data_IF_306473818837
#
_entry.id   IF_306473818837
#
_cell.length_a   1.000
_cell.length_b   1.000
_cell.length_c   1.000
_cell.angle_alpha   90.00
_cell.angle_beta   90.00
_cell.angle_gamma   90.00
#
_symmetry.space_group_name_H-M   'P 1'
#
loop_
_entity.id
_entity.type
_entity.pdbx_description
1 polymer ?
#
# COMPACT_ATOMS: atom_id res chain seq x y z
N UNK A 1 7.44 -30.99 -15.60
CA UNK A 1 7.62 -30.89 -16.24
C UNK A 1 6.09 -29.70 -17.34
N UNK A 2 5.90 -28.49 -16.78
CA UNK A 2 5.00 -28.24 -16.93
C UNK A 2 4.74 -27.47 -18.42
N UNK A 3 3.86 -27.94 -19.59
CA UNK A 3 3.87 -27.10 -20.88
C UNK A 3 3.15 -25.89 -20.38
N UNK A 4 3.75 -25.05 -21.52
CA UNK A 4 3.17 -23.21 -21.55
C UNK A 4 2.07 -24.09 -22.62
N UNK A 5 0.69 -24.02 -22.63
CA UNK A 5 -0.25 -23.97 -23.63
C UNK A 5 -0.14 -22.80 -23.78
N UNK A 6 -0.62 -22.98 -25.04
CA UNK A 6 -0.79 -21.64 -26.26
C UNK A 6 -1.66 -20.55 -26.02
N UNK A 7 -2.13 -20.47 -24.70
CA UNK A 7 -3.03 -19.42 -24.34
C UNK A 7 -2.02 -18.05 -24.40
N UNK A 8 -2.88 -16.79 -25.28
CA UNK A 8 -2.23 -15.74 -25.11
C UNK A 8 -1.78 -14.68 -24.18
N UNK A 9 -1.73 -14.90 -23.05
CA UNK A 9 -1.71 -15.18 -21.79
C UNK A 9 -1.36 -15.96 -21.01
N UNK A 10 -0.49 -16.00 -20.45
CA UNK A 10 0.15 -17.16 -19.32
C UNK A 10 -0.63 -17.35 -18.50
N UNK A 11 -1.38 -18.60 -18.34
CA UNK A 11 -2.19 -19.17 -16.73
C UNK A 11 -1.02 -19.96 -16.41
N UNK A 12 -1.44 -19.87 -14.97
CA UNK A 12 -0.23 -20.75 -14.09
C UNK A 12 -1.03 -22.21 -13.58
N UNK A 13 -0.70 -23.29 -13.73
CA UNK A 13 -1.18 -24.26 -13.17
C UNK A 13 -0.46 -24.27 -11.34
N UNK A 14 0.44 -23.68 -10.90
CA UNK A 14 1.10 -23.95 -9.70
C UNK A 14 1.28 -22.34 -9.63
N UNK A 15 0.72 -21.60 -8.88
CA UNK A 15 1.56 -20.44 -8.14
C UNK A 15 2.24 -20.10 -7.86
N UNK A 16 3.55 -20.82 -8.08
CA UNK A 16 4.53 -20.57 -6.93
C UNK A 16 5.05 -19.68 -6.00
N UNK A 17 3.75 -19.80 -4.97
CA UNK A 17 3.77 -18.99 -4.01
C UNK A 17 5.24 -18.42 -3.52
N UNK A 18 6.41 -19.55 -3.65
CA UNK A 18 7.91 -18.76 -2.68
C UNK A 18 8.66 -17.82 -3.98
N UNK A 19 7.86 -18.41 -5.30
CA UNK A 19 9.28 -17.15 -5.91
C UNK A 19 9.07 -16.03 -6.00
N UNK A 20 9.63 -15.21 -5.59
CA UNK A 20 9.52 -13.56 -5.37
C UNK A 20 9.88 -12.90 -6.80
N UNK A 21 10.56 -13.40 -7.28
CA UNK A 21 11.18 -12.77 -8.75
C UNK A 21 9.95 -12.79 -9.86
N UNK A 22 8.57 -13.48 -9.46
CA UNK A 22 7.94 -13.33 -10.13
C UNK A 22 6.47 -12.05 -9.61
N UNK A 23 5.45 -11.33 -10.04
CA UNK A 23 4.62 -10.68 -9.49
C UNK A 23 3.71 -11.08 -9.28
N UNK A 24 2.87 -10.71 -8.00
CA UNK A 24 1.88 -11.05 -7.31
C UNK A 24 0.73 -11.58 -7.94
N UNK A 25 0.47 -11.01 -8.52
CA UNK A 25 -0.74 -10.79 -9.66
C UNK A 25 -0.35 -11.55 -10.75
N UNK A 26 -0.74 -13.06 -11.25
CA UNK A 26 -0.60 -13.65 -12.08
C UNK A 26 -1.92 -14.32 -12.00
N UNK A 27 -2.43 -14.94 -13.54
CA UNK A 27 -3.59 -15.88 -13.43
C UNK A 27 -3.34 -17.35 -12.94
N UNK A 28 -4.03 -17.79 -12.20
CA UNK A 28 -3.65 -19.29 -11.82
C UNK A 28 -5.14 -20.05 -12.00
N UNK A 29 -4.82 -21.23 -12.37
CA UNK A 29 -5.96 -22.12 -12.04
C UNK A 29 -6.92 -22.31 -10.65
N UNK A 30 -5.72 -22.22 -9.77
CA UNK A 30 -6.06 -22.15 -8.28
C UNK A 30 -6.37 -21.57 -7.61
N UNK A 31 -6.17 -20.10 -8.31
CA UNK A 31 -6.53 -18.72 -7.64
C UNK A 31 -7.00 -17.34 -8.53
N UNK A 32 -7.54 -18.11 -9.50
CA UNK A 32 -8.05 -17.01 -10.22
C UNK A 32 -7.27 -15.79 -10.51
N UNK A 33 -7.63 -14.37 -10.51
CA UNK A 33 -6.74 -13.10 -10.49
C UNK A 33 -6.61 -12.72 -9.26
N UNK A 34 -6.89 -13.59 -7.92
CA UNK A 34 -6.39 -13.31 -6.44
C UNK A 34 -4.96 -13.31 -6.82
N UNK A 35 -3.62 -13.17 -5.66
CA UNK A 35 -2.46 -13.15 -6.15
C UNK A 35 -1.77 -14.57 -5.87
N UNK A 36 -0.71 -14.98 -5.97
CA UNK A 36 -0.17 -16.00 -6.11
C UNK A 36 0.04 -16.56 -4.75
N UNK A 37 0.11 -15.88 -4.15
CA UNK A 37 0.46 -15.79 -2.85
C UNK A 37 -0.38 -15.42 -1.44
N UNK A 38 -0.26 -15.46 -0.24
CA UNK A 38 -1.22 -14.77 0.66
C UNK A 38 -0.26 -13.57 0.82
N UNK A 39 -0.84 -12.33 1.10
CA UNK A 39 -0.57 -11.04 1.17
C UNK A 39 0.65 -10.89 1.98
N UNK A 40 1.67 -10.45 1.96
CA UNK A 40 3.09 -9.64 2.55
C UNK A 40 1.74 -8.92 3.94
N UNK A 41 1.84 -9.73 5.57
CA UNK A 41 1.84 -8.64 6.30
C UNK A 41 2.55 -8.12 7.27
N UNK A 42 3.70 -8.49 7.64
CA UNK A 42 4.37 -8.13 8.12
C UNK A 42 5.83 -7.58 7.05
N UNK A 43 5.87 -6.25 7.03
CA UNK A 43 7.05 -5.35 6.04
C UNK A 43 8.23 -5.15 6.43
N UNK A 44 9.71 -5.61 6.07
CA UNK A 44 10.80 -5.07 6.87
C UNK A 44 11.03 -4.12 7.62
N UNK A 45 11.96 -4.11 8.65
CA UNK A 45 12.11 -3.05 10.14
C UNK A 45 12.38 -1.62 9.49
N UNK A 46 13.03 -1.47 8.36
CA UNK A 46 13.04 -0.24 7.85
C UNK A 46 11.76 0.04 7.42
N UNK A 47 10.79 -0.15 7.21
CA UNK A 47 9.54 0.09 7.13
C UNK A 47 8.70 0.41 8.12
N UNK A 48 9.38 0.26 9.36
CA UNK A 48 8.23 0.28 10.54
C UNK A 48 7.82 1.78 10.91
N UNK A 49 8.21 2.82 10.22
CA UNK A 49 7.43 3.81 10.10
C UNK A 49 5.98 4.16 9.42
N UNK A 50 6.31 3.25 8.31
CA UNK A 50 4.85 3.11 7.58
C UNK A 50 3.85 2.37 7.95
N UNK A 51 4.57 1.09 8.35
CA UNK A 51 3.53 -0.11 9.64
C UNK A 51 3.15 1.14 10.41
N UNK A 52 3.67 1.77 11.86
CA UNK A 52 3.57 2.31 12.71
C UNK A 52 2.39 3.61 12.18
N UNK A 53 2.13 3.99 10.97
CA UNK A 53 1.18 5.36 10.64
C UNK A 53 0.01 4.75 10.14
N UNK A 54 0.26 3.54 9.79
CA UNK A 54 -1.09 2.63 8.80
C UNK A 54 -1.61 2.00 9.83
N UNK A 55 -1.56 1.79 11.04
CA UNK A 55 -1.80 1.35 12.49
C UNK A 55 -2.21 2.12 12.80
N UNK A 56 -2.11 3.39 13.08
CA UNK A 56 -2.82 4.51 13.82
C UNK A 56 -3.63 5.34 12.93
N UNK A 57 -3.52 5.17 11.60
CA UNK A 57 -4.41 6.04 10.56
C UNK A 57 -5.64 5.86 10.90
N UNK A 58 -6.41 4.30 11.29
CA UNK A 58 -7.80 4.46 10.70
C UNK A 58 -9.00 5.48 11.66
N UNK A 59 -10.09 5.16 11.03
CA UNK A 59 -11.06 6.39 12.04
C UNK A 59 -11.10 5.90 13.30
N UNK A 60 -11.02 4.49 13.34
CA UNK A 60 -11.59 3.00 14.43
C UNK A 60 -10.45 2.37 14.20
N UNK A 61 -9.36 2.14 15.21
CA UNK A 61 -8.34 1.08 15.36
C UNK A 61 -8.72 0.01 15.61
N UNK A 62 -8.06 -0.76 15.33
CA UNK A 62 -7.93 -2.31 15.91
C UNK A 62 -8.42 -2.95 17.58
N UNK A 63 -8.16 -1.72 18.08
CA UNK A 63 -8.43 -1.77 19.56
C UNK A 63 -9.24 -1.09 19.75
N UNK A 64 -10.55 -0.65 18.66
CA UNK A 64 -11.60 0.18 19.37
C UNK A 64 -11.52 1.53 19.56
N UNK A 65 -10.28 1.78 19.71
CA UNK A 65 -9.91 3.49 20.14
C UNK A 65 -9.89 4.15 18.70
N UNK A 66 -10.22 5.89 18.37
CA UNK A 66 -10.00 6.23 17.63
C UNK A 66 -8.80 6.61 17.03
N UNK A 67 -8.17 6.52 15.92
CA UNK A 67 -6.74 6.66 15.32
C UNK A 67 -6.94 8.26 14.52
N UNK A 68 -5.78 8.63 14.17
CA UNK A 68 -5.92 9.98 13.36
C UNK A 68 -7.04 10.27 12.05
N UNK A 69 -6.89 9.45 12.03
CA UNK A 69 -8.44 10.13 10.91
C UNK A 69 -10.05 10.36 11.77
N UNK A 70 -10.05 9.92 12.86
CA UNK A 70 -11.17 10.27 13.70
C UNK A 70 -10.96 11.88 14.04
N UNK A 71 -9.82 12.17 14.17
CA UNK A 71 -9.59 13.76 14.75
C UNK A 71 -8.80 14.16 13.76
N UNK A 72 -8.72 13.53 12.38
CA UNK A 72 -8.37 14.77 11.41
C UNK A 72 -6.27 15.36 11.76
N UNK A 73 -6.25 14.31 12.74
CA UNK A 73 -4.23 14.56 12.51
C UNK A 73 -3.56 13.40 11.49
N UNK A 74 -4.19 13.39 10.67
CA UNK A 74 -3.08 12.40 9.69
C UNK A 74 -2.14 13.59 8.59
N UNK A 75 -2.99 14.16 7.93
CA UNK A 75 -1.86 15.23 7.30
C UNK A 75 -0.53 16.55 8.48
N UNK A 76 -1.38 16.53 9.79
CA UNK A 76 -0.11 17.56 10.70
C UNK A 76 1.00 16.24 10.91
N UNK A 77 0.42 14.99 11.25
CA UNK A 77 1.35 13.56 11.44
C UNK A 77 1.92 13.33 10.83
N UNK A 78 1.89 13.25 9.29
CA UNK A 78 2.94 13.10 8.08
C UNK A 78 3.87 13.64 7.83
N UNK A 79 3.17 15.29 8.10
CA UNK A 79 4.49 16.62 7.83
C UNK A 79 5.78 16.34 8.91
N UNK A 80 5.01 16.15 10.22
CA UNK A 80 5.55 16.34 11.61
C UNK A 80 7.16 14.99 11.51
N UNK A 81 6.10 13.94 11.48
CA UNK A 81 7.15 12.97 11.96
C UNK A 81 7.46 11.52 10.68
N UNK A 82 6.58 11.87 9.39
CA UNK A 82 7.13 10.48 9.01
C UNK A 82 8.09 10.42 7.71
N UNK A 83 8.89 9.54 7.56
CA UNK A 83 10.29 9.78 7.30
C UNK A 83 10.45 9.41 5.76
N UNK A 84 10.72 10.06 4.72
CA UNK A 84 10.85 9.58 3.50
C UNK A 84 11.97 8.15 3.20
N UNK A 85 11.24 7.13 3.07
CA UNK A 85 11.39 5.62 2.95
C UNK A 85 12.13 5.15 1.28
N UNK A 86 11.96 5.88 0.22
CA UNK A 86 12.63 5.64 -0.91
C UNK A 86 13.81 5.04 -1.28
N UNK A 87 14.99 5.35 -0.38
CA UNK A 87 16.12 4.59 -0.52
C UNK A 87 15.71 3.06 -0.11
N UNK A 88 14.96 3.03 0.92
CA UNK A 88 14.85 1.70 1.35
C UNK A 88 13.69 0.67 0.74
N UNK A 89 12.96 1.42 -0.13
CA UNK A 89 12.71 0.46 -1.34
C UNK A 89 13.72 -0.34 -2.61
N UNK A 90 14.40 0.05 -2.71
CA UNK A 90 15.62 -0.16 -3.39
C UNK A 90 16.74 -1.09 -3.25
N UNK A 91 16.53 -1.30 -1.49
CA UNK A 91 16.87 -2.34 -1.13
C UNK A 91 16.71 -3.71 -1.50
N UNK A 92 15.24 -3.84 -1.72
CA UNK A 92 14.12 -5.55 -2.04
C UNK A 92 13.76 -4.98 -3.24
N UNK A 93 13.85 -4.37 -4.55
CA UNK A 93 13.73 -4.01 -5.81
C UNK A 93 13.07 -5.39 -6.15
N UNK A 94 14.10 -6.71 -6.05
CA UNK A 94 14.19 -7.91 -6.89
C UNK A 94 12.86 -8.65 -5.84
N UNK A 95 12.19 -8.12 -5.01
CA UNK A 95 11.10 -8.93 -4.28
C UNK A 95 9.56 -8.42 -4.62
N UNK A 96 8.97 -9.11 -5.76
CA UNK A 96 7.95 -8.33 -6.47
C UNK A 96 6.75 -8.51 -5.70
N UNK A 97 6.73 -9.47 -4.49
CA UNK A 97 5.26 -9.39 -4.03
C UNK A 97 5.80 -8.39 -2.55
N UNK A 98 6.90 -8.51 -1.81
CA UNK A 98 6.70 -6.94 -1.16
C UNK A 98 6.94 -5.49 -2.23
N UNK A 99 7.24 -5.54 -3.15
CA UNK A 99 6.93 -4.15 -4.07
C UNK A 99 5.36 -3.65 -4.25
N UNK A 100 4.69 -4.79 -4.35
CA UNK A 100 3.28 -4.55 -4.21
C UNK A 100 2.77 -4.22 -3.19
N UNK A 101 3.61 -4.96 -1.63
CA UNK A 101 2.69 -4.61 -0.59
C UNK A 101 3.01 -3.58 -0.41
N UNK A 102 3.96 -2.66 -0.65
CA UNK A 102 4.70 -1.45 -0.19
C UNK A 102 3.90 -0.51 -1.03
N UNK A 103 3.73 -1.11 -2.66
CA UNK A 103 2.55 -0.35 -3.42
C UNK A 103 1.15 -0.15 -2.75
N UNK A 104 0.53 -1.31 -2.10
CA UNK A 104 -1.03 -1.12 -1.32
C UNK A 104 -0.61 -0.29 -0.24
N UNK A 105 0.27 -0.43 0.93
CA UNK A 105 0.10 0.40 1.87
C UNK A 105 0.69 1.85 1.57
N UNK A 106 1.38 2.22 0.88
CA UNK A 106 1.32 3.55 0.38
C UNK A 106 0.36 4.33 -0.27
N UNK A 107 -0.02 3.25 -1.57
CA UNK A 107 -1.92 3.80 -1.43
C UNK A 107 -2.52 3.30 -0.26
N UNK A 108 -2.77 3.19 0.20
CA UNK A 108 -3.55 3.67 1.75
C UNK A 108 -3.36 4.79 1.96
N UNK A 109 -1.84 4.94 2.60
CA UNK A 109 -1.82 6.24 3.36
C UNK A 109 -1.67 7.68 2.46
N UNK A 110 -1.31 7.51 0.99
CA UNK A 110 -1.75 8.42 -0.38
C UNK A 110 -3.39 9.22 -0.21
N UNK A 111 -4.33 8.07 -0.20
CA UNK A 111 -5.17 8.46 -0.23
C UNK A 111 -5.84 8.88 0.73
N UNK A 112 -5.77 8.28 2.00
CA UNK A 112 -5.96 9.30 3.22
C UNK A 112 -5.43 10.65 3.38
N UNK A 113 -4.07 10.86 2.74
CA UNK A 113 -3.43 12.06 3.42
C UNK A 113 -4.55 13.44 2.54
N UNK A 114 -4.57 12.59 1.15
CA UNK A 114 -5.35 13.28 0.09
C UNK A 114 -6.89 14.13 0.46
N UNK A 115 -7.72 12.70 0.95
CA UNK A 115 -9.11 13.13 1.15
C UNK A 115 -9.48 13.12 2.27
N UNK A 116 -8.73 13.25 3.71
CA UNK A 116 -8.62 13.82 5.21
C UNK A 116 -9.68 14.97 4.99
N UNK A 117 -9.07 16.17 4.19
CA UNK A 117 -9.81 17.22 4.69
C UNK A 117 -11.90 16.98 3.98
N UNK A 118 -11.63 16.56 2.97
CA UNK A 118 -12.60 16.17 2.77
C UNK A 118 -13.73 15.17 3.54
N UNK A 119 -13.44 14.07 4.05
CA UNK A 119 -13.69 13.36 5.04
C UNK A 119 -14.07 14.69 6.52
N UNK A 120 -13.11 14.69 6.83
CA UNK A 120 -13.41 15.98 8.27
C UNK A 120 -14.63 16.91 7.89
N UNK A 121 -14.81 17.56 6.70
CA UNK A 121 -15.88 18.36 6.23
C UNK A 121 -17.31 17.74 6.45
N UNK A 122 -16.93 16.50 5.20
CA UNK A 122 -18.08 15.46 5.56
C UNK A 122 -18.79 14.59 6.79
N UNK A 123 -17.62 14.87 7.79
CA UNK A 123 -18.32 14.39 9.15
C UNK A 123 -18.53 15.75 10.08
N UNK A 124 -18.83 16.58 9.83
CA UNK A 124 -19.00 17.68 10.52
C UNK A 124 -20.74 18.50 9.67
N UNK A 125 -21.14 17.39 8.64
CA UNK A 125 -22.62 17.20 8.46
C UNK A 125 -22.31 18.39 7.20
N UNK A 126 -21.00 18.83 6.62
CA UNK A 126 -20.69 19.52 5.07
C UNK A 126 -20.98 19.16 4.06
N UNK A 127 -20.52 19.50 2.76
CA UNK A 127 -20.51 18.95 1.28
C UNK A 127 -18.97 18.56 1.81
N UNK A 128 -18.55 17.77 0.75
CA UNK A 128 -17.30 17.12 0.34
C UNK A 128 -15.93 17.76 0.39
N UNK A 129 -15.94 19.49 -0.01
CA UNK A 129 -15.33 20.19 -0.42
C UNK A 129 -14.14 19.92 -1.27
N UNK A 130 -12.74 20.32 -1.25
CA UNK A 130 -11.68 20.09 -1.78
C UNK A 130 -10.65 18.82 -0.76
N UNK A 131 -10.02 18.02 -1.70
CA UNK A 131 -8.96 17.17 -1.31
C UNK A 131 -7.58 18.37 -1.21
N UNK A 132 -6.64 17.20 -0.34
CA UNK A 132 -5.44 17.94 -0.41
C UNK A 132 -5.06 17.99 -1.93
N UNK A 133 -4.28 18.88 -2.73
CA UNK A 133 -3.75 18.54 -4.38
C UNK A 133 -2.30 18.49 -4.30
N UNK A 134 -1.54 18.21 -3.70
CA UNK A 134 -0.36 17.70 -2.96
C UNK A 134 0.17 16.69 -2.19
N UNK A 135 0.66 16.02 -3.05
CA UNK A 135 1.39 14.73 -1.75
C UNK A 135 2.74 15.42 -1.83
N UNK A 136 3.13 14.91 -0.62
CA UNK A 136 4.42 15.22 0.35
C UNK A 136 5.39 14.33 -0.14
N UNK A 137 7.03 14.58 -0.29
CA UNK A 137 7.56 13.88 -0.99
C UNK A 137 8.12 12.67 -0.33
N UNK A 138 7.57 12.52 0.93
CA UNK A 138 7.92 11.18 1.95
C UNK A 138 6.94 10.50 1.73
N UNK A 139 5.44 10.27 0.89
CA UNK A 139 4.88 9.50 0.27
C UNK A 139 4.58 9.53 -1.30
N UNK A 140 5.30 10.81 -1.82
CA UNK A 140 5.04 10.62 -3.69
C UNK A 140 6.09 9.60 -4.07
N UNK A 141 7.51 10.17 -3.92
CA UNK A 141 8.42 9.42 -4.41
C UNK A 141 8.49 8.12 -4.16
N UNK A 142 8.05 7.59 -2.69
CA UNK A 142 7.98 5.90 -2.71
C UNK A 142 7.17 4.98 -3.44
N UNK A 143 5.62 5.65 -3.06
CA UNK A 143 4.48 5.13 -3.77
C UNK A 143 5.10 5.05 -5.55
N UNK A 144 5.52 6.14 -6.29
CA UNK A 144 5.89 6.30 -7.60
C UNK A 144 7.19 5.26 -7.86
N UNK A 145 8.31 5.07 -6.77
CA UNK A 145 9.42 4.05 -6.94
C UNK A 145 8.66 2.60 -7.18
N UNK A 146 7.82 2.52 -5.97
CA UNK A 146 7.35 1.19 -5.63
C UNK A 146 6.22 0.53 -7.38
N UNK A 147 5.94 1.57 -7.78
CA UNK A 147 5.27 1.13 -9.21
C UNK A 147 5.89 1.37 -10.36
N UNK A 148 7.33 1.93 -10.68
CA UNK A 148 8.19 1.39 -11.69
C UNK A 148 9.08 0.46 -11.34
N UNK A 149 9.05 -0.68 -10.07
CA UNK A 149 9.80 -1.60 -9.89
C UNK A 149 8.79 -2.87 -10.30
#
# INVERSE_FOLDING_TARGET
MGSIDSTPFPVLDDPRASDTSLPAFMVSTTRGFLPRADPVAVLPAEFAPLEDILARMPVKKLDGTPGLLASSKLGETVDAEFPDLTDAIDQYKENLPLMNALYRDYSFLASAYLLEPCHERFVRGEGYGLARDVLPRNISMPIARCAEL
#
